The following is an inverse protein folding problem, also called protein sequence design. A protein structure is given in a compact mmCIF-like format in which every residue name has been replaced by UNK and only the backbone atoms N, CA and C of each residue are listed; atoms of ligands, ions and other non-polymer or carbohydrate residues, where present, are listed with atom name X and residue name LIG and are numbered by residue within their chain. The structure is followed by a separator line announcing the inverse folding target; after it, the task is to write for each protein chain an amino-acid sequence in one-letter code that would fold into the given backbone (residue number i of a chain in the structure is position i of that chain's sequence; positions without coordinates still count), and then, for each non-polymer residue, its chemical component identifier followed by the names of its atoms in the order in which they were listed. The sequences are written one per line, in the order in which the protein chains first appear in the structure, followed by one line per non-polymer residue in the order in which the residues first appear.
data_IF_704184049742
#
_entry.id   IF_704184049742
#
_cell.length_a   1.000
_cell.length_b   1.000
_cell.length_c   1.000
_cell.angle_alpha   90.00
_cell.angle_beta   90.00
_cell.angle_gamma   90.00
#
_symmetry.space_group_name_H-M   'P 1'
#
loop_
_entity.id
_entity.type
_entity.pdbx_description
1 polymer ?
#
# COMPACT_ATOMS: atom_id res chain seq x y z
N UNK A 1 -33.68 -5.65 14.78
CA UNK A 1 -32.08 -6.07 15.21
C UNK A 1 -31.60 -5.00 15.18
N UNK A 2 -31.96 -3.88 15.98
CA UNK A 2 -31.20 -2.92 16.22
C UNK A 2 -30.20 -2.41 17.29
N UNK A 3 -28.88 -3.33 16.77
CA UNK A 3 -28.00 -3.32 18.08
C UNK A 3 -26.55 -3.48 16.98
N UNK A 4 -25.26 -2.98 18.10
CA UNK A 4 -24.04 -3.30 17.49
C UNK A 4 -23.69 -4.36 18.22
N UNK A 5 -22.43 -5.44 17.70
CA UNK A 5 -22.10 -6.34 18.42
C UNK A 5 -20.79 -5.77 18.25
N UNK A 6 -20.04 -4.82 19.39
CA UNK A 6 -18.83 -4.63 19.53
C UNK A 6 -18.26 -6.21 20.00
N UNK A 7 -18.59 -6.88 20.98
CA UNK A 7 -18.08 -7.96 20.96
C UNK A 7 -17.38 -8.93 19.99
N UNK A 8 -17.91 -8.73 18.56
CA UNK A 8 -17.31 -9.33 17.88
C UNK A 8 -15.84 -8.51 17.54
N UNK A 9 -15.31 -7.68 17.55
CA UNK A 9 -14.28 -7.27 17.50
C UNK A 9 -13.38 -7.31 18.32
N UNK A 10 -13.82 -7.24 19.81
CA UNK A 10 -13.17 -7.01 21.48
C UNK A 10 -12.58 -9.23 21.18
N UNK A 11 -12.97 -9.90 20.63
CA UNK A 11 -12.72 -10.90 20.48
C UNK A 11 -11.71 -11.21 19.78
N UNK A 12 -10.48 -11.41 20.14
CA UNK A 12 -9.15 -12.22 19.86
C UNK A 12 -9.14 -13.60 18.94
N UNK A 13 -10.24 -14.36 19.15
CA UNK A 13 -10.82 -15.68 18.65
C UNK A 13 -11.35 -15.93 17.57
N UNK A 14 -11.98 -14.39 16.85
CA UNK A 14 -12.59 -14.63 15.57
C UNK A 14 -11.77 -13.22 15.05
N UNK A 15 -12.25 -13.54 13.19
CA UNK A 15 -11.21 -13.09 12.41
C UNK A 15 -11.85 -10.79 12.46
N UNK A 16 -12.87 -10.95 13.12
CA UNK A 16 -13.17 -9.22 13.04
C UNK A 16 -12.12 -8.53 13.61
N UNK A 17 -11.63 -8.84 14.35
CA UNK A 17 -10.32 -7.93 14.72
C UNK A 17 -9.47 -7.31 13.80
N UNK A 18 -9.15 -8.46 12.90
CA UNK A 18 -8.09 -7.84 12.27
C UNK A 18 -8.77 -6.40 11.53
N UNK A 19 -10.02 -6.48 10.67
CA UNK A 19 -10.21 -5.51 10.43
C UNK A 19 -10.55 -4.54 11.34
N UNK A 20 -10.80 -3.95 12.05
CA UNK A 20 -10.27 -3.28 13.37
C UNK A 20 -8.96 -2.99 13.46
N UNK A 21 -8.06 -3.92 13.68
CA UNK A 21 -7.00 -3.17 13.68
C UNK A 21 -6.46 -3.21 12.50
N UNK A 22 -6.66 -2.86 11.18
CA UNK A 22 -6.36 -2.47 10.02
C UNK A 22 -6.30 -1.36 10.14
N UNK A 23 -8.06 -1.07 10.35
CA UNK A 23 -8.36 0.23 10.26
C UNK A 23 -7.94 1.79 11.09
N UNK A 24 -7.95 0.70 12.46
CA UNK A 24 -6.57 1.80 13.43
C UNK A 24 -5.03 1.62 12.70
N UNK A 25 -4.70 1.51 11.90
CA UNK A 25 -3.09 1.62 11.30
C UNK A 25 -3.17 2.56 10.31
N UNK A 26 -4.20 2.03 9.66
CA UNK A 26 -4.36 3.25 8.25
C UNK A 26 -5.17 4.55 8.84
N UNK A 27 -5.72 4.50 9.98
CA UNK A 27 -6.20 6.16 10.58
C UNK A 27 -4.87 6.73 10.99
N UNK A 28 -3.90 6.05 11.42
CA UNK A 28 -2.73 6.13 11.97
C UNK A 28 -1.81 7.09 11.48
N UNK A 29 -1.97 6.17 10.09
CA UNK A 29 -0.74 6.69 8.64
C UNK A 29 -1.55 7.60 8.29
N UNK A 30 -2.35 7.88 8.28
CA UNK A 30 -3.27 9.46 7.48
C UNK A 30 -2.71 10.64 8.53
N UNK A 31 -3.39 10.03 9.89
CA UNK A 31 -2.62 11.09 10.95
C UNK A 31 -1.57 11.23 11.04
N UNK A 32 -0.44 10.73 10.77
CA UNK A 32 0.62 11.26 10.17
C UNK A 32 1.62 12.44 9.50
N UNK A 33 0.41 12.52 8.75
CA UNK A 33 0.33 13.86 7.34
C UNK A 33 -0.53 14.55 7.98
N UNK A 34 -0.17 15.41 8.43
CA UNK A 34 -1.39 16.90 8.60
C UNK A 34 -1.78 17.78 7.68
N UNK A 35 -3.16 16.98 7.51
CA UNK A 35 -4.04 17.66 6.46
C UNK A 35 -4.00 16.77 5.11
N UNK A 36 -3.68 15.48 5.60
CA UNK A 36 -3.49 14.38 4.56
C UNK A 36 -4.82 14.59 3.39
N UNK A 37 -5.82 14.89 3.95
CA UNK A 37 -7.73 15.42 2.89
C UNK A 37 -7.02 16.45 2.24
N UNK A 38 -6.23 17.52 2.21
CA UNK A 38 -6.62 18.40 1.14
C UNK A 38 -5.59 18.25 -0.06
N UNK A 39 -4.51 17.76 0.65
CA UNK A 39 -3.67 16.92 -0.75
C UNK A 39 -4.35 16.43 -1.73
N UNK A 40 -4.20 16.47 -3.00
CA UNK A 40 -4.28 16.41 -4.41
C UNK A 40 -4.08 14.85 -4.35
N UNK A 41 -4.82 13.90 -4.61
CA UNK A 41 -4.39 12.50 -5.19
C UNK A 41 -3.90 12.85 -6.99
N UNK A 42 -2.38 12.00 -6.94
CA UNK A 42 -1.95 11.91 -8.66
C UNK A 42 -1.98 10.51 -8.58
N UNK A 43 -2.45 10.47 -9.90
CA UNK A 43 -2.51 8.76 -10.10
C UNK A 43 -1.12 8.09 -10.86
N UNK A 44 -0.37 7.63 -10.33
CA UNK A 44 1.05 7.04 -10.78
C UNK A 44 0.43 5.63 -11.68
N UNK A 45 -0.40 4.72 -11.89
CA UNK A 45 -0.26 3.69 -12.52
C UNK A 45 -1.52 3.40 -12.59
N UNK A 46 -2.31 2.67 -13.51
CA UNK A 46 -3.91 2.01 -13.77
C UNK A 46 -3.37 1.00 -15.04
N UNK A 47 -3.65 -0.15 -14.31
CA UNK A 47 -3.66 -1.33 -15.54
C UNK A 47 -5.06 -1.82 -15.20
N UNK A 48 -6.01 -1.61 -16.22
CA UNK A 48 -7.37 -2.68 -16.32
C UNK A 48 -6.68 -4.53 -16.23
N UNK A 49 -6.22 -4.81 -16.96
CA UNK A 49 -5.48 -5.98 -17.67
C UNK A 49 -4.94 -6.76 -16.35
N UNK A 50 -4.22 -6.07 -15.59
CA UNK A 50 -3.89 -6.89 -14.35
C UNK A 50 -4.75 -6.51 -13.19
N UNK A 51 -5.40 -5.75 -13.41
CA UNK A 51 -6.24 -4.84 -12.55
C UNK A 51 -5.22 -4.58 -10.82
N UNK A 52 -4.66 -4.04 -11.24
CA UNK A 52 -3.74 -2.83 -10.09
C UNK A 52 -3.22 -1.39 -10.70
N UNK A 53 -3.59 -0.76 -9.71
CA UNK A 53 -4.12 0.49 -9.35
C UNK A 53 -2.90 1.36 -8.16
N UNK A 54 -2.34 2.12 -8.57
CA UNK A 54 -1.28 2.70 -7.85
C UNK A 54 -1.30 4.77 -8.04
N UNK A 55 -1.37 5.36 -7.00
CA UNK A 55 -1.48 6.83 -6.29
C UNK A 55 -0.71 7.05 -5.88
N UNK A 56 -0.20 8.19 -5.72
CA UNK A 56 0.19 9.03 -4.40
C UNK A 56 -0.41 9.99 -4.13
N UNK A 57 -0.53 9.97 -2.44
CA UNK A 57 -0.81 11.28 -1.83
C UNK A 57 -0.02 11.97 -0.87
N UNK A 58 0.36 12.98 -1.26
CA UNK A 58 1.55 13.69 0.05
C UNK A 58 2.72 12.93 0.39
N UNK A 59 3.42 12.72 -0.84
CA UNK A 59 4.88 12.00 -0.13
C UNK A 59 4.74 10.12 0.07
N UNK A 60 2.86 9.86 0.23
CA UNK A 60 2.62 8.31 0.19
C UNK A 60 2.30 8.06 -1.04
N UNK A 61 2.77 6.70 -1.28
CA UNK A 61 2.14 5.68 -2.97
C UNK A 61 1.66 4.59 -1.46
N UNK A 62 0.48 4.52 -2.45
CA UNK A 62 -0.59 3.59 -2.32
C UNK A 62 -0.33 2.70 -3.28
N UNK A 63 -0.63 1.32 -3.67
CA UNK A 63 -0.42 0.38 -4.54
C UNK A 63 -1.42 -0.81 -4.06
N UNK A 64 -2.23 -0.92 -5.17
CA UNK A 64 -3.58 -2.05 -4.71
C UNK A 64 -3.46 -2.98 -5.90
N UNK A 65 -3.34 -4.83 -5.80
CA UNK A 65 -3.79 -5.79 -6.78
C UNK A 65 -4.93 -5.93 -6.16
N UNK A 66 -6.19 -5.64 -6.90
CA UNK A 66 -6.88 -5.99 -7.08
C UNK A 66 -7.78 -7.48 -7.78
N UNK A 67 -6.40 -8.06 -8.13
CA UNK A 67 -6.61 -9.42 -9.17
C UNK A 67 -6.63 -10.21 -8.42
N UNK A 68 -8.38 -11.13 -8.60
CA UNK A 68 -8.20 -12.24 -7.58
C UNK A 68 -7.06 -13.69 -7.56
N UNK A 69 -6.41 -13.82 -7.97
CA UNK A 69 -5.72 -14.52 -8.00
C UNK A 69 -4.03 -14.44 -8.71
N UNK A 70 -3.93 -13.63 -9.17
CA UNK A 70 -2.28 -13.23 -9.65
C UNK A 70 -1.86 -12.24 -8.70
N UNK A 71 -0.54 -13.05 -8.00
CA UNK A 71 0.41 -12.05 -7.55
C UNK A 71 1.77 -11.66 -8.30
N UNK A 72 1.78 -10.63 -8.77
CA UNK A 72 2.98 -10.11 -9.50
C UNK A 72 4.28 -10.16 -8.92
N UNK A 73 5.51 -10.31 -9.53
CA UNK A 73 6.78 -9.84 -9.25
C UNK A 73 7.31 -9.18 -9.83
N UNK A 74 8.09 -7.89 -9.38
CA UNK A 74 9.00 -6.97 -10.04
C UNK A 74 8.23 -6.12 -10.74
N UNK A 75 6.93 -5.92 -10.16
CA UNK A 75 5.55 -5.16 -11.18
C UNK A 75 6.42 -3.56 -10.80
N UNK A 76 6.47 -2.70 -11.81
CA UNK A 76 7.32 -1.79 -12.37
C UNK A 76 6.22 -0.70 -12.31
N UNK A 77 6.09 0.22 -11.36
CA UNK A 77 5.74 1.79 -12.08
C UNK A 77 6.62 3.04 -11.78
N UNK A 78 6.47 3.88 -12.25
CA UNK A 78 6.98 5.66 -12.62
C UNK A 78 6.76 5.84 -11.34
N UNK A 79 7.66 6.36 -10.16
CA UNK A 79 7.89 7.58 -9.10
C UNK A 79 8.95 8.24 -8.72
N UNK A 80 8.82 9.69 -8.68
CA UNK A 80 9.85 10.19 -7.92
C UNK A 80 11.41 9.17 -7.31
N UNK A 81 12.72 9.60 -8.01
CA UNK A 81 13.84 9.22 -7.74
C UNK A 81 13.65 8.88 -6.02
N UNK A 82 14.27 7.79 -5.96
CA UNK A 82 14.80 7.72 -4.50
C UNK A 82 14.67 6.21 -3.48
N UNK A 83 14.47 6.09 -2.42
CA UNK A 83 14.10 4.58 -1.68
C UNK A 83 12.75 4.85 -0.96
N UNK A 84 12.20 4.20 -1.07
CA UNK A 84 11.04 3.96 -0.31
C UNK A 84 10.84 2.62 0.50
N UNK A 85 9.97 3.04 1.70
CA UNK A 85 10.25 2.03 2.69
C UNK A 85 8.12 1.57 2.75
N UNK A 86 8.03 0.73 3.50
CA UNK A 86 6.64 -0.21 3.57
C UNK A 86 6.18 0.57 4.91
N UNK A 87 4.75 1.47 4.80
CA UNK A 87 4.82 2.18 6.09
C UNK A 87 3.45 0.98 6.33
N UNK A 88 2.46 0.84 5.63
CA UNK A 88 1.05 -0.10 5.72
C UNK A 88 1.49 -1.34 4.69
N UNK A 89 0.46 -2.74 5.09
CA UNK A 89 1.07 -3.70 4.47
C UNK A 89 -0.38 -4.38 4.72
N UNK A 90 -1.56 -4.71 3.97
CA UNK A 90 -2.72 -5.47 4.34
C UNK A 90 -2.34 -6.81 4.57
N UNK A 91 -1.15 -7.44 4.17
CA UNK A 91 -1.03 -8.63 4.09
C UNK A 91 -0.16 -9.00 4.83
N UNK A 92 0.05 -8.20 5.93
CA UNK A 92 0.87 -8.37 7.43
C UNK A 92 -0.13 -9.69 8.39
N UNK A 93 -0.04 -10.26 8.86
CA UNK A 93 -0.58 -11.30 9.67
C UNK A 93 -1.13 -10.55 10.77
N UNK A 94 -0.84 -9.51 11.10
CA UNK A 94 -1.59 -8.50 12.22
C UNK A 94 -3.26 -7.95 11.49
N UNK A 95 -3.15 -7.97 10.60
CA UNK A 95 -4.37 -7.78 9.62
C UNK A 95 -4.90 -9.00 9.26
N UNK A 96 -4.81 -10.09 9.11
CA UNK A 96 -5.43 -11.37 8.79
C UNK A 96 -4.78 -11.90 7.58
N UNK A 97 -3.46 -11.07 6.89
CA UNK A 97 -2.92 -11.52 6.10
C UNK A 97 -2.02 -13.02 6.10
N UNK A 98 -1.25 -13.46 5.13
CA UNK A 98 -0.24 -14.06 4.82
C UNK A 98 1.17 -13.98 5.44
N UNK A 99 1.26 -12.38 4.98
CA UNK A 99 2.64 -12.59 5.59
C UNK A 99 3.61 -12.30 4.00
N UNK A 100 3.46 -12.53 3.55
CA UNK A 100 4.30 -13.25 1.77
C UNK A 100 5.50 -12.22 1.62
N UNK A 101 4.98 -10.92 1.86
CA UNK A 101 6.35 -9.75 1.49
C UNK A 101 7.26 -9.58 3.21
N UNK A 102 7.80 -8.97 2.81
CA UNK A 102 9.28 -8.72 4.40
C UNK A 102 9.41 -6.75 3.60
N UNK A 103 8.41 -6.48 4.70
CA UNK A 103 8.51 -4.73 4.61
C UNK A 103 9.54 -4.43 5.31
N UNK A 104 10.62 -4.79 5.83
CA UNK A 104 11.94 -4.51 6.62
C UNK A 104 12.84 -4.34 4.71
N UNK A 105 12.50 -4.46 3.82
CA UNK A 105 13.19 -3.89 2.64
C UNK A 105 12.64 -3.08 2.77
N UNK A 106 14.38 -2.30 1.97
CA UNK A 106 13.48 -0.91 1.11
C UNK A 106 13.88 -1.01 -0.21
N UNK A 107 13.17 -0.33 -0.89
CA UNK A 107 13.04 -0.51 -2.27
C UNK A 107 13.53 0.70 -2.59
N UNK A 108 14.68 0.50 -3.70
CA UNK A 108 15.32 1.39 -4.24
C UNK A 108 15.12 1.51 -5.57
N UNK A 109 14.39 3.04 -6.07
CA UNK A 109 14.25 3.14 -7.98
C UNK A 109 15.49 3.02 -8.54
N UNK A 110 14.77 2.37 -9.97
CA UNK A 110 15.98 2.05 -10.91
C UNK A 110 15.75 2.97 -11.96
N UNK A 111 17.14 3.97 -11.91
CA UNK A 111 17.13 4.89 -13.43
C UNK A 111 16.72 4.48 -14.51
N UNK A 112 16.16 5.32 -15.46
CA UNK A 112 15.47 4.92 -16.77
C UNK A 112 16.16 6.58 -17.57
N UNK A 113 16.97 6.01 -18.51
CA UNK A 113 17.37 7.70 -19.28
C UNK A 113 15.98 8.14 -20.31
N UNK A 114 15.27 7.54 -20.01
CA UNK A 114 13.97 7.91 -20.89
C UNK A 114 13.36 8.75 -20.36
N UNK A 115 13.30 8.38 -18.95
CA UNK A 115 12.10 9.43 -17.95
C UNK A 115 13.35 10.36 -17.24
N UNK A 116 14.54 10.38 -17.13
CA UNK A 116 15.40 11.05 -16.42
C UNK A 116 15.39 13.01 -16.74
N UNK A 117 14.43 13.38 -17.36
CA UNK A 117 13.82 14.94 -17.73
C UNK A 117 12.98 15.22 -16.78
N UNK A 118 12.34 13.54 -16.84
CA UNK A 118 10.64 14.00 -15.84
C UNK A 118 11.05 13.77 -14.43
N UNK A 119 12.50 13.26 -14.00
CA UNK A 119 12.64 13.22 -12.54
C UNK A 119 12.28 12.07 -12.02
N UNK A 120 11.83 10.96 -12.99
CA UNK A 120 10.69 9.41 -12.39
C UNK A 120 11.76 8.34 -12.71
N UNK A 121 11.38 7.45 -11.86
CA UNK A 121 12.03 6.05 -12.06
C UNK A 121 11.50 4.86 -11.16
N UNK A 122 11.95 3.73 -12.16
CA UNK A 122 11.40 2.74 -11.94
C UNK A 122 11.24 1.91 -10.11
N UNK A 123 10.14 2.01 -9.51
CA UNK A 123 9.82 1.34 -8.83
C UNK A 123 9.49 -0.26 -8.92
N UNK A 124 10.03 -0.97 -8.66
CA UNK A 124 9.57 -2.31 -8.46
C UNK A 124 9.14 -3.09 -7.33
N UNK A 125 8.16 -3.66 -7.29
CA UNK A 125 7.30 -4.13 -5.75
C UNK A 125 7.04 -6.07 -6.39
N UNK A 126 7.08 -6.99 -5.40
CA UNK A 126 6.47 -8.08 -5.49
C UNK A 126 4.76 -7.43 -4.82
N UNK A 127 3.97 -7.87 -5.49
CA UNK A 127 2.61 -7.74 -5.08
C UNK A 127 1.52 -8.60 -5.08
N UNK A 128 1.22 -9.19 -3.91
CA UNK A 128 0.09 -10.52 -3.49
C UNK A 128 -1.05 -10.38 -4.25
N UNK A 129 -1.70 -10.84 -4.84
CA UNK A 129 -3.25 -11.32 -5.42
C UNK A 129 -3.98 -10.82 -4.15
N UNK A 130 -5.28 -9.35 -4.64
CA UNK A 130 -6.12 -8.77 -3.77
C UNK A 130 -5.18 -8.12 -1.71
N UNK A 131 -4.20 -7.82 -2.27
CA UNK A 131 -3.29 -7.03 -1.80
C UNK A 131 -3.30 -5.34 -1.53
N UNK A 132 -3.46 -4.54 -0.91
CA UNK A 132 -2.88 -2.98 -0.73
C UNK A 132 -1.55 -2.69 -0.01
N UNK A 133 -0.70 -2.28 -0.50
CA UNK A 133 0.63 -1.55 0.22
C UNK A 133 1.15 -0.14 0.11
N UNK A 134 1.33 0.37 1.15
CA UNK A 134 1.45 2.01 1.39
C UNK A 134 2.75 2.48 1.78
N UNK A 135 3.55 2.98 0.61
CA UNK A 135 5.31 3.32 0.85
C UNK A 135 5.49 4.71 1.23
N UNK A 136 6.21 4.94 1.87
CA UNK A 136 6.86 6.49 1.48
C UNK A 136 8.46 6.38 1.83
N UNK A 137 8.31 7.56 1.02
CA UNK A 137 10.28 8.00 0.20
C UNK A 137 10.86 8.14 1.77
N UNK A 138 11.87 7.46 2.02
CA UNK A 138 12.80 7.70 2.74
C UNK A 138 13.56 9.03 2.72
N UNK A 139 13.88 9.98 3.87
CA UNK A 139 14.22 11.30 3.68
C UNK A 139 15.95 11.12 3.32
#
# INVERSE_FOLDING_TARGET
YARRQWNLMDNKNLAYHYMGDFDAAMLQLMRSVKGFQSYPVQEIWHNDGDQVLAYMREGLIFVFNFNPVTSFTDYGFLVPLGAYEVVLNTDDKAYGGYGLTDDSVKHATIPDPLYAPHKKEWLKLYIPARTAVALRKIK
#
